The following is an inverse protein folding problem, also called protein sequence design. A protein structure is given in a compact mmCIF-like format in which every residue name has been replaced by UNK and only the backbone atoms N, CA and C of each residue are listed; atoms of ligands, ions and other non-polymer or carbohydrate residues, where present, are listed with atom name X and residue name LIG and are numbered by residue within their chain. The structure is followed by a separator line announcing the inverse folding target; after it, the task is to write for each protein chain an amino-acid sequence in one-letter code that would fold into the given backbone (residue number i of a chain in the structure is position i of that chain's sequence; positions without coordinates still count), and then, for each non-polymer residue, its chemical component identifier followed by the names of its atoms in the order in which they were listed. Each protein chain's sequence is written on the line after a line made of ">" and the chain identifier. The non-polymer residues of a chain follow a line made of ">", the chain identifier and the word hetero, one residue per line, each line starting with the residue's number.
data_IF_499336517044
#
_entry.id   IF_499336517044
#
_cell.length_a   1.000
_cell.length_b   1.000
_cell.length_c   1.000
_cell.angle_alpha   90.00
_cell.angle_beta   90.00
_cell.angle_gamma   90.00
#
_symmetry.space_group_name_H-M   'P 1'
#
loop_
_entity.id
_entity.type
_entity.pdbx_description
1 polymer ?
#
# COMPACT_ATOMS: atom_id res chain seq x y z
N UNK A 1 -9.55 7.48 13.40
CA UNK A 1 -7.84 6.66 14.14
C UNK A 1 -8.41 5.15 13.29
N UNK A 2 -7.81 4.78 13.06
CA UNK A 2 -7.88 2.73 12.64
C UNK A 2 -7.64 1.91 13.74
N UNK A 3 -8.20 1.06 14.40
CA UNK A 3 -8.32 0.65 15.95
C UNK A 3 -8.61 -1.10 15.18
N UNK A 4 -7.75 -2.14 16.04
CA UNK A 4 -8.28 -3.45 15.80
C UNK A 4 -8.92 -3.63 16.84
N UNK A 5 -9.99 -4.35 16.33
CA UNK A 5 -11.03 -4.90 18.14
C UNK A 5 -10.64 -5.89 18.24
N UNK A 6 -10.42 -6.12 19.83
CA UNK A 6 -9.76 -6.66 20.93
C UNK A 6 -10.96 -7.38 21.61
N UNK A 7 -12.59 -7.02 21.25
CA UNK A 7 -12.94 -8.14 21.91
C UNK A 7 -14.62 -6.93 21.34
N UNK A 8 -15.72 -8.13 21.57
CA UNK A 8 -16.56 -7.95 20.38
C UNK A 8 -17.63 -6.46 21.38
N UNK A 9 -18.16 -5.81 20.42
CA UNK A 9 -18.57 -4.29 20.16
C UNK A 9 -19.43 -4.42 19.06
N UNK A 10 -20.78 -3.40 19.81
CA UNK A 10 -21.45 -2.93 18.90
C UNK A 10 -21.03 -1.55 17.94
N UNK A 11 -20.56 -1.61 16.72
CA UNK A 11 -19.98 -0.62 16.40
C UNK A 11 -21.28 0.25 14.96
N UNK A 12 -21.54 1.58 14.60
CA UNK A 12 -21.84 1.66 13.18
C UNK A 12 -23.58 0.58 13.24
N UNK A 13 -24.04 -0.07 13.95
CA UNK A 13 -25.55 -0.63 13.77
C UNK A 13 -24.99 -2.21 13.31
N UNK A 14 -23.56 -2.62 13.74
CA UNK A 14 -23.05 -3.74 13.77
C UNK A 14 -22.35 -4.28 14.72
N UNK A 15 -22.28 -5.90 14.83
CA UNK A 15 -21.17 -6.47 15.98
C UNK A 15 -20.39 -6.77 15.47
N UNK A 16 -19.03 -5.92 15.54
CA UNK A 16 -17.76 -6.04 15.26
C UNK A 16 -17.17 -7.22 16.31
N UNK A 17 -16.28 -7.88 15.70
CA UNK A 17 -15.57 -9.16 16.89
C UNK A 17 -14.46 -9.17 16.84
N UNK A 18 -13.56 -9.55 17.49
CA UNK A 18 -11.81 -9.52 17.93
C UNK A 18 -11.78 -9.76 16.60
N UNK A 19 -10.51 -9.35 16.03
CA UNK A 19 -9.29 -9.32 14.82
C UNK A 19 -10.07 -8.06 13.67
N UNK A 20 -11.63 -7.71 13.85
CA UNK A 20 -11.80 -6.18 13.07
C UNK A 20 -11.29 -5.03 13.12
N UNK A 21 -10.93 -4.91 11.76
CA UNK A 21 -10.59 -3.41 11.49
C UNK A 21 -11.73 -2.30 11.44
N UNK A 22 -11.87 -1.14 12.61
CA UNK A 22 -12.88 0.07 12.36
C UNK A 22 -12.26 1.10 12.35
N UNK A 23 -12.91 2.15 11.67
CA UNK A 23 -12.55 3.43 11.32
C UNK A 23 -13.77 4.32 12.80
N UNK A 24 -12.79 4.95 13.48
CA UNK A 24 -13.52 5.83 14.06
C UNK A 24 -13.22 7.26 14.84
N UNK A 25 -13.44 8.11 15.22
CA UNK A 25 -13.04 9.56 15.59
C UNK A 25 -12.08 9.43 16.98
N UNK A 26 -10.95 10.16 16.97
CA UNK A 26 -9.76 10.00 17.68
C UNK A 26 -10.13 9.75 19.35
N UNK A 27 -11.40 10.94 19.84
CA UNK A 27 -11.77 10.45 21.53
C UNK A 27 -12.23 9.55 21.73
N UNK A 28 -12.91 8.51 20.94
CA UNK A 28 -13.98 7.52 20.78
C UNK A 28 -12.60 5.97 21.16
N UNK A 29 -11.86 6.05 19.87
CA UNK A 29 -10.94 5.39 20.01
C UNK A 29 -10.02 5.28 20.82
N UNK A 30 -9.50 6.82 21.51
CA UNK A 30 -8.44 6.33 22.52
C UNK A 30 -9.40 6.24 23.77
N UNK A 31 -11.07 6.23 23.97
CA UNK A 31 -11.87 5.57 25.07
C UNK A 31 -11.83 3.31 24.61
N UNK A 32 -11.37 3.51 23.36
CA UNK A 32 -11.39 2.41 23.45
C UNK A 32 -10.35 1.38 23.35
N UNK A 33 -9.55 2.00 23.18
CA UNK A 33 -7.98 1.33 23.86
C UNK A 33 -7.39 1.73 25.26
N UNK A 34 -7.67 2.36 25.48
CA UNK A 34 -7.81 2.65 27.23
C UNK A 34 -8.72 1.84 28.48
N UNK A 35 -9.72 1.41 27.22
CA UNK A 35 -10.57 0.45 28.14
C UNK A 35 -10.36 -0.89 27.61
N UNK A 36 -9.62 -1.31 27.34
CA UNK A 36 -8.91 -2.44 26.38
C UNK A 36 -10.05 -3.62 25.03
N UNK A 37 -10.55 -2.48 24.65
CA UNK A 37 -11.60 -2.96 23.76
C UNK A 37 -11.25 -3.12 22.01
N UNK A 38 -10.33 -1.91 22.15
CA UNK A 38 -9.42 -2.01 20.91
C UNK A 38 -8.10 -1.99 20.87
N UNK A 39 -6.98 -1.81 19.49
CA UNK A 39 -5.62 -1.48 19.70
C UNK A 39 -5.28 -0.66 18.87
N UNK A 40 -4.93 0.48 18.90
CA UNK A 40 -4.21 1.43 17.55
C UNK A 40 -3.59 0.56 16.42
N UNK A 41 -3.94 0.39 15.34
CA UNK A 41 -3.60 -0.16 14.08
C UNK A 41 -2.39 1.00 13.36
N UNK A 42 -0.77 1.17 13.88
CA UNK A 42 0.09 1.77 13.78
C UNK A 42 -0.06 1.49 11.82
N UNK A 43 -0.70 1.39 11.10
CA UNK A 43 -0.46 1.49 9.67
C UNK A 43 1.09 2.11 9.47
N UNK A 44 1.76 1.07 9.65
CA UNK A 44 3.27 1.38 8.90
C UNK A 44 3.25 1.78 7.84
N UNK A 45 2.76 3.39 7.24
CA UNK A 45 2.06 3.52 5.60
C UNK A 45 3.74 3.62 4.99
N UNK A 46 4.74 3.68 5.67
CA UNK A 46 6.46 3.21 4.86
C UNK A 46 6.07 1.69 4.57
N UNK A 47 5.59 0.83 4.54
CA UNK A 47 5.80 -0.39 4.10
C UNK A 47 4.85 -0.48 2.79
N UNK A 48 3.65 0.29 2.90
CA UNK A 48 2.68 0.45 1.89
C UNK A 48 3.09 1.44 0.21
N UNK A 49 4.15 2.28 1.02
CA UNK A 49 4.39 3.33 0.00
C UNK A 49 6.30 2.91 -0.33
N UNK A 50 6.72 2.12 0.20
CA UNK A 50 7.91 1.46 -0.71
C UNK A 50 7.58 0.77 -1.67
N UNK A 51 6.78 -0.35 -2.08
CA UNK A 51 6.09 -1.21 -2.68
C UNK A 51 5.61 -0.67 -3.81
N UNK A 52 5.15 0.52 -3.69
CA UNK A 52 4.58 1.37 -4.81
C UNK A 52 6.04 1.80 -5.57
N UNK A 53 6.54 2.57 -5.10
CA UNK A 53 8.15 2.99 -5.42
C UNK A 53 8.98 2.18 -6.05
N UNK A 54 9.15 0.96 -5.28
CA UNK A 54 9.98 -0.55 -6.39
C UNK A 54 9.11 -0.87 -7.17
N UNK A 55 8.08 -0.77 -7.56
CA UNK A 55 6.91 -1.40 -8.75
C UNK A 55 6.96 -0.16 -10.16
N UNK A 56 7.15 1.39 -9.53
CA UNK A 56 7.68 2.31 -10.79
C UNK A 56 9.13 2.23 -10.99
N UNK A 57 9.77 2.25 -10.53
CA UNK A 57 11.40 1.81 -10.66
C UNK A 57 11.84 1.02 -11.65
N UNK A 58 11.31 -0.10 -11.43
CA UNK A 58 11.48 -1.23 -12.72
C UNK A 58 10.44 -1.37 -13.81
N UNK A 59 9.55 -0.12 -13.91
CA UNK A 59 8.74 -0.41 -15.19
C UNK A 59 9.81 0.65 -15.80
N UNK A 60 10.22 1.88 -15.02
CA UNK A 60 10.65 3.01 -16.07
C UNK A 60 12.40 2.61 -16.49
N UNK A 61 12.69 1.45 -15.89
CA UNK A 61 14.26 0.94 -16.50
C UNK A 61 13.38 -0.23 -17.35
N UNK A 62 12.24 -0.57 -17.54
CA UNK A 62 12.43 -1.64 -18.10
C UNK A 62 11.98 -0.91 -20.07
N UNK A 63 11.04 0.20 -19.69
CA UNK A 63 11.32 0.96 -20.99
C UNK A 63 12.17 1.77 -21.56
N UNK A 64 13.67 2.18 -20.64
CA UNK A 64 14.59 2.62 -21.07
C UNK A 64 15.04 1.53 -21.82
N UNK A 65 15.43 0.23 -21.44
CA UNK A 65 15.93 -0.66 -21.98
C UNK A 65 15.36 -1.10 -23.58
N UNK A 66 14.36 -1.12 -23.62
CA UNK A 66 13.68 -1.25 -25.16
C UNK A 66 13.56 -0.52 -25.68
N UNK A 67 13.53 1.03 -25.30
CA UNK A 67 14.03 1.74 -26.21
C UNK A 67 15.41 2.10 -26.52
N UNK A 68 16.77 1.87 -26.10
CA UNK A 68 17.42 1.29 -26.27
C UNK A 68 17.41 0.00 -27.31
N UNK A 69 17.17 -0.79 -27.11
CA UNK A 69 16.91 -1.82 -27.95
C UNK A 69 16.80 -1.72 -29.38
N UNK A 70 15.55 -0.95 -29.37
CA UNK A 70 15.12 -0.27 -30.58
C UNK A 70 15.73 0.81 -31.51
N UNK A 71 16.60 1.42 -30.85
CA UNK A 71 17.41 1.99 -31.51
C UNK A 71 18.90 1.59 -32.18
N UNK A 72 18.98 0.71 -31.25
CA UNK A 72 19.89 -0.26 -31.80
C UNK A 72 20.05 -1.09 -32.83
N UNK A 73 18.74 -2.14 -32.61
CA UNK A 73 18.22 -2.49 -33.56
C UNK A 73 17.85 -1.34 -35.46
N UNK A 74 17.43 -0.45 -34.87
CA UNK A 74 17.45 0.75 -36.53
C UNK A 74 18.71 0.66 -36.84
N UNK A 75 19.56 1.08 -36.05
CA UNK A 75 21.09 1.43 -36.45
C UNK A 75 21.73 0.20 -36.64
N UNK A 76 21.38 -1.22 -36.98
CA UNK A 76 22.25 -2.00 -37.26
C UNK A 76 21.34 -2.44 -38.70
N UNK A 77 20.18 -2.06 -38.93
CA UNK A 77 19.28 -2.56 -40.19
C UNK A 77 19.52 -1.18 -41.13
N UNK A 78 20.29 0.04 -40.55
CA UNK A 78 20.67 1.00 -41.40
C UNK A 78 21.77 0.81 -42.22
N UNK A 79 22.71 0.10 -41.28
CA UNK A 79 24.28 -0.27 -41.61
C UNK A 79 24.44 -1.58 -42.60
N UNK A 80 23.16 -2.33 -42.66
CA UNK A 80 23.48 -3.95 -43.90
C UNK A 80 22.64 -3.44 -44.96
N UNK A 81 22.44 -2.07 -45.22
CA UNK A 81 21.48 -1.59 -46.51
C UNK A 81 22.08 -0.87 -46.71
N UNK A 82 23.66 -0.77 -47.19
CA UNK A 82 24.62 0.20 -47.31
C UNK A 82 26.25 -0.45 -47.85
#
# INVERSE_FOLDING_TARGET
>A
MKLLILRAIYFGGKVVTEGDEIETLELHGRELIEKGYASEIVTNHAAEQQEQQEQQEQQEQQEQQEQQEQQETKQTKAKKEK
#
